data_IF_429026860330
#
_entry.id   IF_429026860330
#
_cell.length_a   1.000
_cell.length_b   1.000
_cell.length_c   1.000
_cell.angle_alpha   90.00
_cell.angle_beta   90.00
_cell.angle_gamma   90.00
#
_symmetry.space_group_name_H-M   'P 1'
#
loop_
_entity.id
_entity.type
_entity.pdbx_description
1 polymer ?
#
# COMPACT_ATOMS: atom_id res chain seq x y z
N UNK A 1 7.77 14.24 14.07
CA UNK A 1 8.05 14.43 12.55
C UNK A 1 6.54 14.95 11.56
N UNK A 2 7.36 15.81 10.83
CA UNK A 2 6.10 16.55 10.38
C UNK A 2 6.07 15.66 9.15
N UNK A 3 4.31 15.08 9.16
CA UNK A 3 3.96 14.19 7.97
C UNK A 3 3.98 15.27 7.04
N UNK A 4 4.12 14.38 6.11
CA UNK A 4 4.20 14.57 4.65
C UNK A 4 3.68 14.10 3.32
N UNK A 5 3.13 14.60 2.60
CA UNK A 5 1.85 14.00 1.44
C UNK A 5 2.66 14.36 0.23
N UNK A 6 2.87 13.20 -0.63
CA UNK A 6 3.52 13.02 -2.17
C UNK A 6 2.25 13.05 -2.73
N UNK A 7 2.24 14.41 -3.41
CA UNK A 7 1.56 14.91 -4.38
C UNK A 7 2.66 14.57 -5.93
N UNK A 8 2.18 13.63 -6.99
CA UNK A 8 2.23 13.47 -8.17
C UNK A 8 1.90 14.03 -9.30
N UNK A 9 1.28 15.32 -9.49
CA UNK A 9 1.11 15.96 -10.66
C UNK A 9 0.85 15.37 -12.21
N UNK A 10 -0.61 15.84 -12.71
CA UNK A 10 -0.75 15.04 -14.01
C UNK A 10 0.50 16.12 -14.98
N UNK A 11 0.92 15.06 -15.98
CA UNK A 11 2.06 15.80 -16.85
C UNK A 11 1.39 16.97 -17.46
N UNK A 12 0.63 17.46 -17.49
CA UNK A 12 -0.16 18.75 -18.47
C UNK A 12 0.00 19.87 -17.38
N UNK A 13 -0.21 19.33 -16.00
CA UNK A 13 -0.55 20.42 -14.60
C UNK A 13 0.43 20.60 -13.54
N UNK A 14 1.48 19.66 -14.44
CA UNK A 14 3.13 20.02 -13.23
C UNK A 14 3.53 21.42 -13.42
N UNK A 15 2.97 22.38 -14.36
CA UNK A 15 3.88 24.00 -14.63
C UNK A 15 3.14 24.76 -13.56
N UNK A 16 1.81 24.23 -14.06
CA UNK A 16 0.66 25.45 -13.12
C UNK A 16 1.16 24.73 -11.35
N UNK A 17 1.16 23.44 -11.16
CA UNK A 17 1.34 22.66 -10.11
C UNK A 17 2.76 23.47 -9.53
N UNK A 18 3.96 23.35 -9.73
CA UNK A 18 5.08 24.31 -9.69
C UNK A 18 4.88 25.61 -9.30
N UNK A 19 4.13 26.42 -10.17
CA UNK A 19 3.66 27.98 -9.76
C UNK A 19 3.02 28.25 -8.46
N UNK A 20 2.00 27.42 -8.23
CA UNK A 20 1.43 27.07 -7.00
C UNK A 20 2.36 26.83 -5.77
N UNK A 21 3.05 26.12 -5.48
CA UNK A 21 4.26 25.53 -4.93
C UNK A 21 4.90 26.82 -4.76
N UNK A 22 5.35 27.46 -5.57
CA UNK A 22 6.51 28.49 -5.41
C UNK A 22 5.90 29.83 -5.07
N UNK A 23 4.35 29.62 -4.84
CA UNK A 23 3.63 30.87 -4.44
C UNK A 23 3.81 31.06 -2.51
N UNK A 24 4.13 29.51 -2.19
CA UNK A 24 3.87 29.50 -0.15
C UNK A 24 5.47 29.80 0.42
N UNK A 25 5.31 30.51 1.41
CA UNK A 25 6.28 30.62 2.18
C UNK A 25 6.61 29.24 3.06
N UNK A 26 5.67 28.00 3.17
CA UNK A 26 6.05 27.14 3.47
C UNK A 26 6.82 25.97 2.93
N UNK A 27 7.75 25.40 3.46
CA UNK A 27 9.00 24.37 3.11
C UNK A 27 8.21 23.23 2.03
N UNK A 28 7.74 23.25 0.81
CA UNK A 28 7.63 22.30 -0.15
C UNK A 28 8.79 21.82 -0.61
N UNK A 29 8.80 20.47 -0.55
CA UNK A 29 10.56 19.40 -0.98
C UNK A 29 9.73 18.86 -2.24
N UNK A 30 10.54 19.04 -2.97
CA UNK A 30 10.48 18.36 -4.50
C UNK A 30 11.41 16.75 -3.86
N UNK A 31 10.94 15.07 -4.24
CA UNK A 31 11.40 14.30 -3.36
C UNK A 31 11.60 13.24 -4.41
N UNK A 32 10.92 14.18 -5.93
CA UNK A 32 11.39 13.03 -7.20
C UNK A 32 11.37 14.68 -8.17
N UNK A 33 11.55 13.69 -9.77
CA UNK A 33 11.42 14.62 -10.60
C UNK A 33 10.04 15.14 -11.05
N UNK A 34 8.91 14.27 -10.44
CA UNK A 34 7.34 14.14 -10.81
C UNK A 34 6.84 14.22 -9.27
N UNK A 35 7.41 14.22 -8.19
CA UNK A 35 7.13 14.03 -6.74
C UNK A 35 7.42 15.40 -5.81
N UNK A 36 5.95 16.27 -5.29
CA UNK A 36 6.47 16.91 -4.50
C UNK A 36 5.66 16.44 -3.07
N UNK A 37 5.77 16.91 -2.28
CA UNK A 37 6.37 16.46 -0.72
C UNK A 37 5.46 17.64 -0.04
N UNK A 38 4.26 17.88 0.22
CA UNK A 38 3.14 18.69 1.13
C UNK A 38 2.86 19.07 2.17
N UNK A 39 2.98 19.51 2.88
CA UNK A 39 2.54 19.45 4.62
C UNK A 39 0.86 19.27 4.31
N UNK A 40 -0.12 18.39 5.12
CA UNK A 40 -1.24 18.12 5.24
C UNK A 40 -2.19 19.86 5.38
N UNK A 41 -1.55 20.60 5.66
CA UNK A 41 -2.32 21.95 5.97
C UNK A 41 -2.77 22.57 4.66
N UNK A 42 -1.57 22.57 3.86
CA UNK A 42 -1.43 23.00 2.41
C UNK A 42 -1.88 22.39 1.84
N UNK A 43 -2.25 21.18 1.67
CA UNK A 43 -2.85 20.28 0.75
C UNK A 43 -4.45 21.05 0.52
N UNK A 44 -4.71 20.87 1.68
CA UNK A 44 -6.26 21.51 1.74
C UNK A 44 -6.63 22.89 0.96
N UNK A 45 -5.49 23.58 0.89
CA UNK A 45 -5.25 24.89 -0.09
C UNK A 45 -4.96 24.21 -2.03
N UNK A 46 -4.97 23.26 -1.86
CA UNK A 46 -4.17 22.89 -3.28
C UNK A 46 -5.55 23.51 -4.61
N UNK A 47 -5.74 24.04 -5.34
CA UNK A 47 -6.63 23.82 -6.26
C UNK A 47 -6.79 23.17 -6.79
N UNK A 48 -7.99 22.25 -6.96
CA UNK A 48 -8.95 21.23 -6.79
C UNK A 48 -8.55 20.63 -8.80
N UNK A 49 -8.33 21.93 -9.69
CA UNK A 49 -7.77 21.31 -10.79
C UNK A 49 -6.84 21.05 -11.08
N UNK A 50 -5.73 21.25 -10.52
CA UNK A 50 -4.39 21.16 -10.26
C UNK A 50 -4.44 19.83 -9.60
N UNK A 51 -4.97 18.96 -8.96
CA UNK A 51 -5.17 17.30 -8.16
C UNK A 51 -6.03 16.55 -9.22
N UNK A 52 -6.86 16.82 -10.48
CA UNK A 52 -7.81 16.28 -11.67
C UNK A 52 -6.37 15.31 -12.03
N UNK A 53 -6.48 14.00 -12.08
CA UNK A 53 -5.65 13.02 -12.70
C UNK A 53 -4.19 13.16 -11.51
N UNK A 54 -3.94 13.87 -10.44
CA UNK A 54 -2.95 13.32 -9.75
C UNK A 54 -2.36 12.50 -9.13
N UNK A 55 -2.03 12.39 -8.68
CA UNK A 55 -1.21 10.63 -7.96
C UNK A 55 -1.21 11.18 -6.05
N UNK A 56 -1.60 11.16 -5.39
CA UNK A 56 -1.68 11.17 -4.01
C UNK A 56 -1.36 10.46 -3.16
N UNK A 57 -0.18 10.07 -2.30
CA UNK A 57 0.40 8.99 -1.95
C UNK A 57 0.35 7.88 -2.56
N UNK A 58 0.07 7.84 -3.96
CA UNK A 58 0.18 6.50 -4.29
C UNK A 58 -1.35 6.12 -5.16
N UNK A 59 -2.39 7.04 -4.49
CA UNK A 59 -3.65 6.75 -4.90
C UNK A 59 -3.78 8.22 -6.38
N UNK A 60 -4.77 7.71 -7.12
CA UNK A 60 -5.55 8.61 -7.94
C UNK A 60 -6.56 9.27 -7.23
N UNK A 61 -6.50 11.06 -7.44
CA UNK A 61 -7.07 11.79 -6.91
C UNK A 61 -8.46 11.63 -7.60
N UNK A 62 -9.62 11.71 -6.75
CA UNK A 62 -10.73 12.04 -6.77
C UNK A 62 -11.21 13.42 -6.42
N UNK A 63 -11.71 13.89 -7.59
CA UNK A 63 -12.56 15.36 -7.33
C UNK A 63 -13.90 14.67 -6.98
N UNK A 64 -14.60 15.26 -5.57
CA UNK A 64 -16.25 15.59 -4.81
C UNK A 64 -16.47 15.81 -6.60
N UNK A 65 -16.35 16.46 -7.56
CA UNK A 65 -17.32 17.66 -8.34
C UNK A 65 -17.27 16.96 -9.43
N UNK A 66 -15.89 15.90 -10.07
CA UNK A 66 -16.11 14.83 -10.96
C UNK A 66 -17.14 13.54 -10.42
N UNK A 67 -17.06 13.28 -9.16
CA UNK A 67 -18.00 12.69 -8.81
C UNK A 67 -19.01 12.64 -8.98
N UNK A 68 -19.59 13.97 -8.58
CA UNK A 68 -21.35 14.99 -8.60
C UNK A 68 -21.51 15.06 -10.52
N UNK A 69 -20.34 15.05 -11.29
CA UNK A 69 -20.15 15.46 -12.74
C UNK A 69 -20.70 13.67 -13.15
N UNK A 70 -19.68 12.79 -12.85
CA UNK A 70 -20.13 11.57 -13.55
C UNK A 70 -21.35 10.71 -12.84
N UNK A 71 -22.36 11.44 -11.74
CA UNK A 71 -23.12 10.76 -10.98
C UNK A 71 -22.46 9.31 -10.12
N UNK A 72 -21.21 9.69 -9.79
CA UNK A 72 -20.46 8.13 -8.83
C UNK A 72 -21.05 9.26 -7.97
N UNK A 73 -22.02 8.33 -6.51
CA UNK A 73 -22.00 8.92 -5.75
C UNK A 73 -20.83 9.32 -4.24
N UNK A 74 -20.66 10.11 -3.95
CA UNK A 74 -19.70 10.76 -3.04
C UNK A 74 -19.02 9.62 -2.61
N UNK A 75 -18.22 9.55 -2.27
CA UNK A 75 -17.32 8.44 -0.86
C UNK A 75 -18.71 9.21 0.25
N UNK A 76 -19.97 8.72 0.36
CA UNK A 76 -20.68 9.01 1.46
C UNK A 76 -19.96 7.98 3.08
N UNK A 77 -19.75 8.70 4.12
CA UNK A 77 -19.33 7.67 5.09
C UNK A 77 -19.82 6.08 5.32
N UNK A 78 -18.71 5.59 4.89
CA UNK A 78 -18.37 4.17 3.38
C UNK A 78 -19.75 3.37 4.50
N UNK A 79 -20.63 3.44 3.84
CA UNK A 79 -21.99 2.31 3.89
C UNK A 79 -21.30 0.79 3.63
N UNK A 80 -20.07 0.85 4.80
CA UNK A 80 -19.82 -0.91 5.02
C UNK A 80 -21.35 -1.10 5.34
N UNK A 81 -22.06 -1.95 4.84
CA UNK A 81 -23.57 -2.35 4.96
C UNK A 81 -23.94 -2.34 6.24
N UNK A 82 -24.54 -1.38 6.70
CA UNK A 82 -25.29 -1.67 8.18
C UNK A 82 -25.55 -2.78 8.26
N UNK A 83 -25.13 -4.01 8.05
CA UNK A 83 -25.50 -5.25 8.98
C UNK A 83 -24.82 -5.31 10.23
N UNK A 84 -25.94 -4.38 11.05
CA UNK A 84 -25.64 -4.50 12.45
C UNK A 84 -26.06 -6.20 13.13
N UNK A 85 -25.63 -7.03 12.51
CA UNK A 85 -25.25 -8.03 13.35
C UNK A 85 -24.58 -7.64 14.20
N UNK A 86 -24.92 -7.24 15.25
CA UNK A 86 -24.29 -6.27 16.28
C UNK A 86 -23.14 -7.40 16.96
N UNK A 87 -22.01 -6.84 17.36
CA UNK A 87 -20.84 -7.12 17.43
C UNK A 87 -20.88 -8.18 18.46
N UNK A 88 -20.68 -9.66 17.65
CA UNK A 88 -20.72 -11.19 18.84
C UNK A 88 -19.83 -11.32 18.89
N UNK A 89 -18.99 -11.10 20.28
CA UNK A 89 -18.27 -11.07 21.32
C UNK A 89 -18.29 -12.69 21.77
N UNK A 90 -17.41 -13.28 20.54
CA UNK A 90 -17.06 -14.79 20.42
C UNK A 90 -17.44 -15.64 22.00
N UNK A 91 -17.64 -16.58 22.30
CA UNK A 91 -17.87 -16.79 23.56
C UNK A 91 -17.04 -18.38 23.41
N UNK A 92 -16.16 -18.66 24.33
CA UNK A 92 -15.19 -19.94 23.92
C UNK A 92 -15.82 -20.47 24.30
N UNK A 93 -16.19 -21.88 23.44
CA UNK A 93 -16.94 -23.05 23.34
C UNK A 93 -17.96 -23.38 22.37
N UNK A 94 -18.63 -21.74 22.00
CA UNK A 94 -19.71 -21.85 21.10
C UNK A 94 -19.64 -21.49 19.65
N UNK A 95 -19.94 -22.62 18.75
CA UNK A 95 -19.59 -22.91 17.84
C UNK A 95 -20.33 -21.45 16.88
N UNK A 96 -19.37 -20.75 15.93
CA UNK A 96 -19.58 -19.80 15.22
C UNK A 96 -21.51 -19.61 14.46
N UNK A 97 -21.93 -18.58 14.29
CA UNK A 97 -22.96 -18.94 13.85
C UNK A 97 -22.98 -19.37 11.84
N UNK A 98 -23.09 -19.66 11.02
CA UNK A 98 -23.50 -19.75 9.80
C UNK A 98 -23.07 -18.69 8.98
N UNK A 99 -22.38 -18.26 7.92
CA UNK A 99 -21.97 -17.27 7.43
C UNK A 99 -23.44 -17.47 6.53
N UNK A 100 -24.53 -16.39 5.94
CA UNK A 100 -25.29 -16.13 5.28
C UNK A 100 -24.79 -16.19 3.57
N UNK A 101 -25.39 -16.69 2.68
CA UNK A 101 -25.18 -16.75 1.69
C UNK A 101 -25.36 -15.77 0.95
N UNK A 102 -25.63 -14.50 1.61
CA UNK A 102 -26.44 -13.32 0.99
C UNK A 102 -24.88 -12.27 0.92
N UNK A 103 -23.66 -12.88 1.77
CA UNK A 103 -22.47 -12.14 2.00
C UNK A 103 -21.76 -12.38 0.92
N UNK A 104 -21.47 -13.42 0.23
CA UNK A 104 -21.11 -13.74 -1.25
C UNK A 104 -21.73 -13.11 -2.34
N UNK A 105 -20.62 -12.21 -3.38
CA UNK A 105 -21.52 -11.33 -4.75
C UNK A 105 -21.75 -12.96 -5.49
N UNK A 106 -22.68 -12.40 -6.48
CA UNK A 106 -23.09 -13.60 -7.17
C UNK A 106 -22.09 -14.03 -8.18
N UNK A 107 -21.00 -13.58 -8.15
CA UNK A 107 -19.88 -14.01 -8.96
C UNK A 107 -18.57 -14.36 -8.16
N UNK A 108 -19.04 -15.24 -6.76
CA UNK A 108 -18.04 -15.42 -5.59
C UNK A 108 -18.00 -16.70 -6.33
N UNK A 109 -16.61 -17.09 -6.58
CA UNK A 109 -16.13 -18.93 -7.26
C UNK A 109 -15.69 -19.20 -5.80
N UNK A 110 -16.37 -20.08 -4.98
CA UNK A 110 -15.78 -20.99 -3.83
C UNK A 110 -14.39 -21.83 -4.10
N UNK A 111 -13.46 -21.38 -3.58
CA UNK A 111 -12.40 -22.22 -3.61
C UNK A 111 -12.83 -23.63 -3.13
N UNK A 112 -11.96 -24.36 -3.50
CA UNK A 112 -12.42 -25.55 -3.10
C UNK A 112 -11.86 -25.73 -1.43
N UNK A 113 -12.75 -25.83 -0.23
CA UNK A 113 -12.36 -26.10 0.67
C UNK A 113 -11.06 -27.32 0.60
N UNK A 114 -9.94 -26.89 1.09
CA UNK A 114 -9.09 -27.74 1.92
C UNK A 114 -9.64 -28.64 2.69
N UNK A 115 -9.40 -30.16 2.85
CA UNK A 115 -9.87 -30.81 3.91
C UNK A 115 -9.04 -30.17 5.30
N UNK A 116 -9.69 -30.15 5.34
CA UNK A 116 -9.56 -29.35 7.69
C UNK A 116 -8.12 -29.93 7.71
N UNK A 117 -7.11 -28.96 8.26
CA UNK A 117 -5.61 -29.38 8.50
C UNK A 117 -5.77 -29.57 9.97
N UNK A 118 -5.08 -30.88 9.94
CA UNK A 118 -5.29 -31.48 11.55
C UNK A 118 -3.88 -30.81 11.62
N UNK A 119 -3.99 -30.35 12.95
CA UNK A 119 -3.17 -29.15 13.28
C UNK A 119 -1.73 -29.68 13.90
N UNK A 120 -0.79 -29.41 12.99
CA UNK A 120 0.63 -29.74 12.94
C UNK A 120 1.25 -29.67 11.71
N UNK A 121 1.09 -28.96 11.14
CA UNK A 121 2.46 -28.64 9.71
C UNK A 121 2.82 -27.36 9.76
N UNK A 122 3.97 -27.00 10.73
CA UNK A 122 4.80 -26.29 10.92
C UNK A 122 5.07 -26.37 9.47
N UNK A 123 5.01 -24.64 8.72
CA UNK A 123 5.37 -24.18 7.53
C UNK A 123 7.00 -24.46 7.18
N UNK A 124 7.67 -25.06 7.20
CA UNK A 124 9.02 -25.12 6.51
C UNK A 124 8.93 -26.31 5.72
N UNK A 125 8.91 -25.83 4.52
CA UNK A 125 8.72 -26.48 3.22
C UNK A 125 11.13 -25.99 3.16
N UNK A 126 11.55 -27.45 3.61
CA UNK A 126 13.13 -26.98 2.75
C UNK A 126 12.99 -27.70 1.78
N UNK A 127 12.93 -27.13 0.88
CA UNK A 127 13.46 -26.92 -0.59
C UNK A 127 15.13 -27.15 -0.71
N UNK A 128 14.81 -28.28 -0.47
CA UNK A 128 16.57 -29.51 -0.56
C UNK A 128 16.79 -29.54 -1.78
N UNK A 129 16.79 -27.78 -2.61
CA UNK A 129 17.66 -27.66 -3.86
C UNK A 129 19.30 -27.97 -3.40
N UNK A 130 19.85 -29.21 -3.37
CA UNK A 130 21.58 -28.63 -2.91
C UNK A 130 22.33 -28.14 -3.66
N UNK A 131 23.53 -27.61 -3.37
CA UNK A 131 24.65 -27.15 -4.40
C UNK A 131 25.38 -25.87 -3.88
N UNK A 132 24.59 -24.70 -3.49
CA UNK A 132 25.35 -23.58 -3.70
C UNK A 132 25.17 -22.40 -2.33
N UNK A 133 25.50 -23.35 -1.37
CA UNK A 133 25.96 -22.21 -0.34
C UNK A 133 26.92 -21.05 -1.13
N UNK A 134 26.49 -19.62 -1.23
CA UNK A 134 27.14 -18.76 -1.15
C UNK A 134 28.19 -18.15 -0.09
N UNK A 135 29.51 -18.37 0.00
CA UNK A 135 30.68 -18.04 0.82
C UNK A 135 30.93 -16.75 0.68
N UNK A 136 31.07 -15.81 1.61
CA UNK A 136 32.15 -14.12 1.24
C UNK A 136 33.33 -14.81 1.30
N UNK A 137 34.12 -13.94 0.42
CA UNK A 137 35.77 -14.53 0.36
C UNK A 137 36.60 -13.61 1.78
N UNK A 138 35.99 -12.36 2.56
CA UNK A 138 36.31 -11.63 3.56
C UNK A 138 35.56 -12.49 4.68
N UNK A 139 34.67 -13.07 5.02
CA UNK A 139 34.14 -13.35 6.29
C UNK A 139 33.13 -14.22 6.21
N UNK A 140 33.44 -15.45 7.72
CA UNK A 140 32.96 -16.90 7.19
C UNK A 140 31.40 -16.79 6.80
N UNK A 141 30.50 -15.53 6.56
CA UNK A 141 29.12 -15.81 7.01
C UNK A 141 28.61 -16.51 5.05
N UNK A 142 28.29 -17.25 4.98
CA UNK A 142 27.16 -17.66 4.14
C UNK A 142 25.86 -17.43 3.85
N UNK A 143 25.42 -17.17 2.36
CA UNK A 143 24.15 -16.88 1.92
C UNK A 143 23.79 -17.80 0.77
N UNK A 144 22.15 -17.90 0.74
CA UNK A 144 21.44 -18.91 0.63
C UNK A 144 21.23 -18.61 -1.01
N UNK A 145 21.81 -17.20 -1.39
CA UNK A 145 21.68 -16.20 -2.43
C UNK A 145 22.96 -15.74 -3.17
N UNK A 146 23.45 -15.73 -4.40
CA UNK A 146 24.90 -15.06 -4.85
C UNK A 146 24.37 -13.36 -4.75
N UNK A 147 23.35 -12.96 -5.06
CA UNK A 147 22.89 -11.59 -5.15
C UNK A 147 23.15 -11.17 -3.35
N UNK A 148 22.48 -12.68 -1.83
CA UNK A 148 22.75 -11.94 -1.07
C UNK A 148 24.27 -11.57 -0.55
N UNK A 149 25.27 -12.37 -1.43
CA UNK A 149 26.66 -12.03 -0.81
C UNK A 149 27.00 -10.96 -1.66
N UNK A 150 26.49 -10.48 -2.65
CA UNK A 150 27.71 -9.41 -3.37
C UNK A 150 27.25 -8.51 -2.86
N UNK A 151 25.87 -7.80 -2.20
CA UNK A 151 25.04 -7.10 -1.39
C UNK A 151 26.09 -7.02 -0.45
N UNK A 152 26.33 -8.08 0.34
CA UNK A 152 26.92 -7.98 1.66
C UNK A 152 28.52 -7.88 1.21
N UNK A 153 29.00 -8.08 0.31
CA UNK A 153 30.63 -7.66 -0.11
C UNK A 153 30.45 -6.29 0.24
N UNK A 154 29.92 -5.68 -0.64
CA UNK A 154 29.49 -4.40 -0.97
C UNK A 154 29.54 -3.35 0.46
N UNK A 155 28.20 -3.66 1.05
CA UNK A 155 27.97 -3.07 2.35
C UNK A 155 29.11 -3.32 3.65
N UNK A 156 29.78 -4.65 3.69
CA UNK A 156 30.61 -4.88 4.90
C UNK A 156 32.30 -4.71 4.43
N UNK A 157 32.09 -4.50 3.45
CA UNK A 157 33.49 -4.60 3.16
C UNK A 157 33.72 -3.76 1.69
N UNK A 158 33.51 -2.53 2.39
CA UNK A 158 33.57 -1.17 1.08
C UNK A 158 35.55 -1.36 1.90
N UNK A 159 35.48 -0.99 0.29
CA UNK A 159 37.13 -0.73 0.96
C UNK A 159 37.26 1.02 1.06
N UNK A 160 38.26 1.54 1.65
CA UNK A 160 38.84 2.62 2.08
C UNK A 160 40.02 2.68 1.07
#
# INVERSE_FOLDING_TARGET
MTAMIHVRPASERRRDFARWATGHTVKLRTVGPDVFAVPPHLFVDVPEELLIGAIVDGHRYRSPLEDEATGTPPPGPVDQPDVLVGELVGVPGVPLPPVPDAAYPPDAVLLPVAPAAEPGQDGSTPDSSGGNTFACDRCPRTFTTARGRDTHRRQAHTED
#
